data_IF_988055117366
#
_entry.id   IF_988055117366
#
_cell.length_a   1.000
_cell.length_b   1.000
_cell.length_c   1.000
_cell.angle_alpha   90.00
_cell.angle_beta   90.00
_cell.angle_gamma   90.00
#
_symmetry.space_group_name_H-M   'P 1'
#
loop_
_entity.id
_entity.type
_entity.pdbx_description
1 polymer ?
#
# COMPACT_ATOMS: atom_id res chain seq x y z
N UNK A 1 8.32 14.94 4.56
CA UNK A 1 8.34 13.45 4.32
C UNK A 1 7.61 12.67 5.01
N UNK A 2 7.32 11.69 4.50
CA UNK A 2 6.73 10.68 5.04
C UNK A 2 6.79 9.84 5.81
N UNK A 3 6.34 8.84 6.53
CA UNK A 3 6.66 7.67 7.10
C UNK A 3 7.61 6.72 5.94
N UNK A 4 7.04 6.84 4.63
CA UNK A 4 7.14 5.73 3.62
C UNK A 4 8.94 6.62 3.34
N UNK A 5 9.52 7.39 3.45
CA UNK A 5 11.01 8.00 2.93
C UNK A 5 12.09 7.10 4.53
N UNK A 6 11.20 6.58 5.51
CA UNK A 6 12.54 5.95 6.34
C UNK A 6 12.77 4.77 6.16
N UNK A 7 14.26 5.05 6.12
CA UNK A 7 14.97 3.20 5.68
C UNK A 7 14.84 2.41 6.33
N UNK A 8 15.01 2.50 7.63
CA UNK A 8 14.48 1.67 8.75
C UNK A 8 13.59 0.44 8.54
N UNK A 9 12.11 1.60 8.40
CA UNK A 9 11.03 1.12 8.24
C UNK A 9 10.85 0.20 6.91
N UNK A 10 11.09 0.86 5.97
CA UNK A 10 11.39 -0.26 4.35
C UNK A 10 12.45 -1.35 4.81
N UNK A 11 13.03 -1.20 4.90
CA UNK A 11 13.82 -2.49 5.75
C UNK A 11 12.67 -3.84 6.34
N UNK A 12 12.35 -2.94 7.39
CA UNK A 12 11.75 -4.03 8.24
C UNK A 12 10.27 -4.91 7.19
N UNK A 13 9.84 -3.28 6.53
CA UNK A 13 8.39 -3.90 5.86
C UNK A 13 9.28 -5.01 4.66
N UNK A 14 10.49 -4.91 3.86
CA UNK A 14 10.14 -5.39 2.80
C UNK A 14 10.83 -6.98 3.75
N UNK A 15 11.58 -6.93 4.29
CA UNK A 15 11.72 -8.55 5.10
C UNK A 15 10.49 -9.02 5.52
N UNK A 16 9.73 -8.69 6.33
CA UNK A 16 8.62 -8.98 6.53
C UNK A 16 7.74 -9.36 5.75
N UNK A 17 7.30 -8.74 4.74
CA UNK A 17 6.99 -9.06 3.44
C UNK A 17 7.37 -10.12 2.91
N UNK A 18 8.34 -10.63 2.84
CA UNK A 18 9.31 -11.57 1.92
C UNK A 18 9.30 -12.53 3.12
N UNK A 19 8.82 -12.49 4.12
CA UNK A 19 8.90 -13.61 4.89
C UNK A 19 7.13 -14.15 5.27
N UNK A 20 5.94 -13.06 4.67
CA UNK A 20 4.75 -13.41 5.27
C UNK A 20 4.43 -14.73 3.80
N UNK A 21 3.75 -15.76 4.37
CA UNK A 21 3.78 -16.96 3.61
C UNK A 21 2.47 -16.92 3.01
N UNK A 22 1.40 -16.16 3.45
CA UNK A 22 -0.12 -15.62 2.43
C UNK A 22 0.39 -14.95 1.71
N UNK A 23 1.48 -13.72 1.36
CA UNK A 23 1.53 -12.73 0.50
C UNK A 23 2.82 -13.09 -0.27
N UNK A 24 3.30 -14.69 -0.27
CA UNK A 24 4.29 -15.43 -1.01
C UNK A 24 3.20 -16.25 -1.87
N UNK A 25 2.13 -17.02 -1.21
CA UNK A 25 1.40 -18.18 -2.18
C UNK A 25 0.31 -16.86 -2.88
N UNK A 26 -0.08 -15.58 -2.85
CA UNK A 26 -0.78 -14.58 -3.40
C UNK A 26 -0.39 -14.36 -4.58
N UNK A 27 0.67 -14.23 -4.58
CA UNK A 27 1.81 -13.72 -5.80
C UNK A 27 2.65 -14.81 -6.11
N UNK A 28 2.25 -15.51 -5.98
CA UNK A 28 3.79 -16.83 -6.71
C UNK A 28 4.02 -16.59 -8.21
N UNK A 29 2.19 -16.44 -8.79
CA UNK A 29 2.32 -16.46 -10.41
C UNK A 29 2.65 -15.02 -10.65
N UNK A 30 2.48 -13.56 -9.61
CA UNK A 30 2.48 -12.96 -10.54
C UNK A 30 3.71 -11.80 -10.98
N UNK A 31 4.10 -11.50 -11.84
CA UNK A 31 5.25 -10.69 -12.45
C UNK A 31 4.66 -9.20 -12.78
N UNK A 32 5.22 -8.54 -11.75
CA UNK A 32 5.02 -7.02 -11.88
C UNK A 32 5.16 -6.02 -10.90
N UNK A 33 4.85 -4.75 -10.58
CA UNK A 33 5.65 -3.84 -9.48
C UNK A 33 3.88 -3.30 -9.15
N UNK A 34 4.44 -2.86 -7.64
CA UNK A 34 3.27 -2.19 -6.71
C UNK A 34 4.31 -1.13 -6.53
N UNK A 35 3.54 0.00 -6.94
CA UNK A 35 4.31 1.43 -6.10
C UNK A 35 2.91 1.92 -4.96
N UNK A 36 3.54 2.51 -3.94
CA UNK A 36 2.97 2.98 -2.69
C UNK A 36 3.35 4.15 -3.09
N UNK A 37 2.21 5.51 -2.65
CA UNK A 37 2.41 6.67 -2.73
C UNK A 37 1.68 7.42 -1.55
N UNK A 38 2.36 8.28 -0.62
CA UNK A 38 2.18 9.02 0.34
C UNK A 38 2.44 10.37 0.31
N UNK A 39 1.77 11.07 -0.56
CA UNK A 39 1.98 12.09 -1.04
C UNK A 39 3.06 12.56 -1.98
N UNK A 40 4.05 13.09 -1.84
CA UNK A 40 5.19 13.06 -2.57
C UNK A 40 6.06 11.68 -2.68
N UNK A 41 6.03 11.26 -1.71
CA UNK A 41 7.16 10.31 -1.20
C UNK A 41 6.17 8.88 -1.95
N UNK A 42 7.18 8.05 -2.31
CA UNK A 42 7.20 6.68 -3.58
C UNK A 42 7.95 5.88 -3.26
N UNK A 43 7.40 4.58 -2.88
CA UNK A 43 8.28 2.91 -2.25
C UNK A 43 7.70 2.39 -3.98
N UNK A 44 8.53 1.97 -4.59
CA UNK A 44 8.03 1.21 -5.83
C UNK A 44 9.19 -0.20 -5.49
N UNK A 45 8.37 -1.29 -5.69
CA UNK A 45 8.28 -2.96 -5.21
C UNK A 45 8.74 -3.44 -6.50
N UNK A 46 9.02 -4.51 -6.57
CA UNK A 46 9.22 -5.28 -7.81
C UNK A 46 8.88 -6.63 -7.31
N UNK A 47 7.36 -7.20 -7.46
CA UNK A 47 7.55 -8.40 -7.10
C UNK A 47 7.26 -9.49 -8.34
N UNK A 48 8.13 -10.90 -8.09
CA UNK A 48 8.21 -11.93 -8.89
C UNK A 48 8.18 -13.41 -8.28
N UNK A 49 7.54 -14.03 -8.94
CA UNK A 49 6.96 -15.12 -8.06
C UNK A 49 7.04 -15.37 -6.68
N UNK A 50 6.66 -14.43 -5.90
CA UNK A 50 6.24 -14.47 -4.67
C UNK A 50 7.24 -13.91 -3.97
N UNK A 51 8.16 -13.31 -4.57
CA UNK A 51 9.07 -12.00 -3.60
C UNK A 51 9.53 -10.99 -3.86
N UNK A 52 9.49 -9.95 -3.40
CA UNK A 52 9.92 -8.73 -3.91
C UNK A 52 11.50 -8.97 -3.71
N UNK A 53 12.12 -8.81 -4.97
CA UNK A 53 13.07 -8.68 -5.47
C UNK A 53 13.63 -7.32 -5.89
N UNK A 54 13.09 -6.38 -5.91
CA UNK A 54 13.76 -5.00 -6.01
C UNK A 54 13.05 -4.08 -5.41
N UNK A 55 13.29 -2.74 -5.24
CA UNK A 55 12.64 -1.88 -4.75
C UNK A 55 13.80 -0.20 -4.78
N UNK A 56 12.67 0.41 -4.87
CA UNK A 56 13.36 2.19 -5.45
C UNK A 56 12.54 3.15 -4.49
N UNK A 57 12.83 4.26 -4.62
CA UNK A 57 12.35 5.51 -3.67
C UNK A 57 11.61 6.01 -4.70
N UNK A 58 12.12 6.09 -6.63
CA UNK A 58 11.20 6.40 -7.69
C UNK A 58 10.66 5.44 -8.54
N UNK A 59 9.67 6.71 -9.27
CA UNK A 59 9.53 5.07 -10.61
C UNK A 59 10.42 4.94 -11.84
N UNK A 60 10.49 3.54 -12.04
CA UNK A 60 11.95 3.66 -12.77
C UNK A 60 11.30 3.95 -14.05
N UNK A 61 11.70 3.98 -15.50
CA UNK A 61 10.95 4.65 -16.93
C UNK A 61 10.04 3.51 -17.02
N UNK A 62 10.17 2.04 -17.17
CA UNK A 62 9.19 1.25 -17.39
C UNK A 62 7.69 1.22 -16.54
N UNK A 63 7.72 2.00 -15.21
CA UNK A 63 6.60 2.58 -14.91
C UNK A 63 6.33 1.23 -13.82
N UNK A 64 5.02 0.83 -13.26
CA UNK A 64 4.50 0.48 -12.51
C UNK A 64 3.28 -0.52 -12.73
N UNK A 65 2.74 -1.55 -12.14
CA UNK A 65 1.70 -2.57 -12.99
C UNK A 65 0.37 -1.37 -12.59
N UNK A 66 0.05 -1.01 -11.00
CA UNK A 66 -0.44 -0.59 -10.67
C UNK A 66 0.15 -0.25 -8.93
N UNK A 67 -0.65 0.82 -8.57
CA UNK A 67 -0.20 2.00 -7.48
C UNK A 67 -1.26 2.30 -6.58
N UNK A 68 -1.35 2.55 -5.12
CA UNK A 68 -2.21 2.80 -4.31
C UNK A 68 -1.17 4.43 -3.91
N UNK A 69 -2.08 5.25 -3.95
CA UNK A 69 -2.11 6.47 -3.83
C UNK A 69 -2.69 7.40 -3.26
N UNK A 70 -2.02 8.11 -1.99
CA UNK A 70 -2.79 8.74 -1.02
C UNK A 70 -1.85 9.90 0.01
N UNK A 71 -2.67 10.32 0.92
CA UNK A 71 -2.48 12.18 1.79
C UNK A 71 -1.56 10.73 2.94
N UNK A 72 -0.56 11.19 3.49
CA UNK A 72 0.12 10.76 4.72
C UNK A 72 -1.12 10.33 5.84
N UNK A 73 -1.96 11.64 5.99
CA UNK A 73 -3.28 11.20 6.36
C UNK A 73 -3.71 10.30 6.39
N UNK A 74 -4.24 9.59 5.05
CA UNK A 74 -5.38 8.25 5.03
C UNK A 74 -4.49 7.00 5.08
N UNK A 75 -2.95 7.19 4.71
CA UNK A 75 -2.44 6.12 5.27
C UNK A 75 -2.05 6.24 6.73
N UNK A 76 -1.92 6.79 7.72
CA UNK A 76 -1.79 6.82 9.13
C UNK A 76 -3.06 6.55 9.80
N UNK A 77 -4.46 6.47 9.03
CA UNK A 77 -5.61 5.98 9.34
C UNK A 77 -5.58 4.24 9.24
N UNK A 78 -4.89 3.46 8.39
CA UNK A 78 -4.61 2.31 8.58
C UNK A 78 -3.13 1.80 9.59
N UNK A 79 -2.29 2.92 9.50
CA UNK A 79 -0.88 2.59 10.24
C UNK A 79 -1.21 2.38 11.99
N UNK A 80 -2.11 3.16 12.20
CA UNK A 80 -2.48 3.29 13.51
C UNK A 80 -4.07 2.26 14.30
N UNK A 81 -4.03 1.67 12.87
CA UNK A 81 -5.45 0.71 13.17
C UNK A 81 -6.87 1.11 13.07
N UNK A 82 -6.91 2.34 13.21
CA UNK A 82 -8.12 3.37 12.98
C UNK A 82 -9.11 2.96 11.83
N UNK A 83 -8.45 2.26 10.31
CA UNK A 83 -9.46 1.86 9.80
C UNK A 83 -8.74 0.97 8.84
N UNK A 84 -9.39 0.28 8.60
CA UNK A 84 -8.63 -1.18 8.24
C UNK A 84 -8.38 -1.29 6.55
N UNK A 85 -8.01 -1.39 5.73
CA UNK A 85 -7.38 -1.12 4.59
C UNK A 85 -8.30 -1.28 3.19
N UNK A 86 -9.25 -2.16 3.70
CA UNK A 86 -10.52 -1.87 2.88
C UNK A 86 -11.71 -0.85 3.27
N UNK A 87 -11.45 -0.30 4.16
CA UNK A 87 -12.21 0.95 4.53
C UNK A 87 -11.48 2.19 3.55
N UNK A 88 -10.42 1.73 3.04
CA UNK A 88 -9.37 3.16 2.81
C UNK A 88 -9.51 2.91 1.03
N UNK A 89 -9.67 1.71 0.82
CA UNK A 89 -9.33 1.66 -0.70
C UNK A 89 -10.72 1.50 -1.60
N UNK A 90 -11.85 0.87 -1.07
CA UNK A 90 -13.01 0.88 -1.68
C UNK A 90 -14.11 1.83 -1.56
N UNK A 91 -14.63 1.99 -2.27
CA UNK A 91 -15.66 3.11 -2.35
C UNK A 91 -16.42 2.50 -1.46
N UNK A 92 -17.81 3.32 -1.01
CA UNK A 92 -18.62 3.22 -0.56
C UNK A 92 -19.14 3.93 0.40
N UNK A 93 -20.23 3.84 1.32
CA UNK A 93 -20.10 5.00 2.61
C UNK A 93 -19.27 4.82 3.88
N UNK A 94 -18.47 5.82 3.79
CA UNK A 94 -17.35 5.86 4.60
C UNK A 94 -17.55 6.96 5.07
N UNK A 95 -17.38 7.10 6.83
CA UNK A 95 -16.99 8.65 7.48
C UNK A 95 -16.26 9.13 8.13
N UNK A 96 -15.47 9.82 7.32
CA UNK A 96 -14.23 10.38 7.28
C UNK A 96 -14.59 12.17 8.93
N UNK A 97 -15.49 12.13 9.46
CA UNK A 97 -15.58 13.38 9.66
C UNK A 97 -15.41 13.61 10.97
N UNK A 98 -14.46 12.42 11.84
CA UNK A 98 -13.57 12.09 12.81
C UNK A 98 -12.36 12.94 12.79
N UNK A 99 -12.03 12.97 11.34
CA UNK A 99 -10.45 13.47 11.00
C UNK A 99 -10.62 14.75 10.13
N UNK A 100 -10.14 15.84 10.68
CA UNK A 100 -10.22 17.04 9.75
C UNK A 100 -9.36 17.61 8.32
N UNK A 101 -8.69 15.96 8.15
CA UNK A 101 -7.60 15.93 7.14
C UNK A 101 -8.67 15.32 6.26
N UNK A 102 -9.62 14.64 6.42
CA UNK A 102 -9.99 13.37 5.43
C UNK A 102 -11.19 13.92 5.36
N UNK A 103 -12.11 14.90 6.52
CA UNK A 103 -13.51 14.98 6.10
C UNK A 103 -14.13 15.44 4.80
N UNK A 104 -13.42 15.65 3.57
CA UNK A 104 -13.55 16.28 2.70
C UNK A 104 -13.48 14.90 1.06
N UNK A 105 -13.47 13.89 1.90
CA UNK A 105 -13.48 12.56 1.14
C UNK A 105 -15.04 12.13 1.21
N UNK A 106 -15.34 12.08 -0.14
CA UNK A 106 -16.78 11.93 -0.59
C UNK A 106 -17.12 10.68 -0.45
N UNK A 107 -18.47 10.36 -0.34
CA UNK A 107 -18.61 8.79 0.23
C UNK A 107 -18.84 7.64 -1.30
N UNK A 108 -18.10 8.30 -2.05
CA UNK A 108 -17.96 7.33 -3.47
C UNK A 108 -16.50 7.23 -3.96
N UNK A 109 -15.90 8.51 -2.96
CA UNK A 109 -14.26 8.45 -3.55
C UNK A 109 -13.73 7.38 -1.98
N UNK A 110 -12.46 7.66 -2.29
CA UNK A 110 -11.69 6.74 -1.74
C UNK A 110 -10.38 7.27 -0.89
N UNK A 111 -9.66 7.03 0.35
CA UNK A 111 -9.01 7.53 0.94
C UNK A 111 -7.38 7.24 0.07
N UNK A 112 -7.16 6.48 -0.32
CA UNK A 112 -6.22 5.85 -1.31
C UNK A 112 -6.85 5.11 -2.13
N UNK A 113 -5.96 5.46 -3.60
CA UNK A 113 -6.67 5.17 -4.76
C UNK A 113 -6.09 4.06 -5.06
N UNK A 114 -6.44 3.48 -6.21
CA UNK A 114 -5.77 2.19 -6.81
C UNK A 114 -5.95 2.82 -8.48
N UNK A 115 -4.66 2.68 -8.86
CA UNK A 115 -4.25 3.23 -10.36
C UNK A 115 -3.83 2.12 -10.89
N UNK A 116 -3.42 2.35 -12.35
CA UNK A 116 -3.00 1.87 -13.22
C UNK A 116 -3.82 0.48 -13.91
N UNK A 117 -3.03 -0.94 -13.69
CA UNK A 117 -3.79 -2.06 -14.34
C UNK A 117 -5.03 -2.43 -13.31
N UNK A 118 -5.87 -1.88 -13.06
CA UNK A 118 -6.63 -2.20 -12.30
C UNK A 118 -7.44 -4.16 -12.37
N UNK A 119 -6.92 -4.30 -13.27
CA UNK A 119 -7.67 -5.81 -13.23
C UNK A 119 -6.52 -6.68 -12.75
N UNK A 120 -5.13 -6.41 -12.77
CA UNK A 120 -3.94 -7.04 -11.99
C UNK A 120 -4.09 -6.87 -10.72
N UNK A 121 -4.76 -5.29 -10.45
CA UNK A 121 -4.69 -5.06 -9.03
C UNK A 121 -6.16 -5.84 -8.14
N UNK A 122 -6.57 -6.26 -9.30
CA UNK A 122 -8.26 -7.18 -8.68
C UNK A 122 -7.68 -8.26 -8.21
N UNK A 123 -6.63 -9.08 -9.38
CA UNK A 123 -6.16 -10.33 -9.09
C UNK A 123 -5.50 -10.20 -7.63
N UNK A 124 -4.65 -9.23 -7.01
CA UNK A 124 -3.76 -9.24 -6.47
C UNK A 124 -4.34 -8.54 -4.61
N UNK A 125 -5.98 -8.63 -5.14
CA UNK A 125 -6.35 -8.27 -3.43
C UNK A 125 -5.90 -9.01 -2.29
N UNK A 126 -6.05 -10.49 -2.45
CA UNK A 126 -5.53 -10.44 -1.35
C UNK A 126 -4.47 -10.27 -0.92
N UNK A 127 -3.12 -10.74 -1.94
CA UNK A 127 -1.83 -10.07 -1.82
C UNK A 127 -1.71 -8.77 -1.26
N UNK A 128 -2.49 -7.31 -1.61
CA UNK A 128 -2.36 -6.25 -0.77
C UNK A 128 -2.88 -6.37 0.27
N UNK A 129 -4.18 -7.33 0.57
CA UNK A 129 -4.19 -7.15 1.85
C UNK A 129 -3.48 -7.49 3.07
N UNK A 130 -2.65 -8.24 2.74
CA UNK A 130 -1.18 -8.84 3.32
C UNK A 130 -0.24 -7.81 3.35
N UNK A 131 0.16 -6.72 2.19
CA UNK A 131 0.44 -6.01 1.98
C UNK A 131 0.25 -4.89 3.07
N UNK A 132 -0.86 -4.46 2.85
CA UNK A 132 -0.97 -3.68 3.97
C UNK A 132 -1.03 -3.65 5.84
N UNK A 133 -1.50 -5.38 5.90
CA UNK A 133 -1.67 -5.52 7.24
C UNK A 133 0.51 -5.58 7.75
N UNK A 134 1.39 -6.05 6.67
CA UNK A 134 2.75 -6.27 6.67
C UNK A 134 3.46 -4.66 7.12
N UNK A 135 2.86 -3.97 6.34
CA UNK A 135 3.28 -2.57 6.34
C UNK A 135 2.33 -1.91 7.63
N UNK A 136 1.65 -2.10 8.23
CA UNK A 136 1.18 -2.16 9.86
C UNK A 136 1.69 -1.78 10.74
N UNK A 137 2.27 -3.28 10.83
CA UNK A 137 3.18 -4.19 11.76
C UNK A 137 4.17 -3.92 11.82
N UNK A 138 4.90 -3.41 10.46
CA UNK A 138 6.58 -3.09 10.48
C UNK A 138 6.59 -1.52 10.90
N UNK A 139 5.38 -0.65 10.64
CA UNK A 139 4.96 0.68 11.54
C UNK A 139 4.95 1.05 12.37
N UNK A 140 4.56 -0.35 13.72
CA UNK A 140 4.25 -0.36 14.88
C UNK A 140 5.29 -0.65 15.27
N UNK A 141 6.83 -0.91 14.82
CA UNK A 141 7.94 -1.40 15.46
C UNK A 141 8.76 -0.20 15.49
N UNK A 142 9.52 -0.02 16.85
CA UNK A 142 10.60 1.03 16.93
C UNK A 142 11.93 0.66 17.47
#
# INVERSE_FOLDING_TARGET
MSFLSNAALQARFLKALNANAEFRTQTQWFDGSVLLEVDADRLWLKIYRGKVIDHATAVPPFGYTFKFSGTEAAWKQLLTGKRRWADLTYPGKRDFSDDPQLKTVGTIEVAIRTEGNLLEAGRMTEAMFQLAYTLQAAAAQR
#
